data_IF_021469546112
#
_entry.id   IF_021469546112
#
_cell.length_a   1.000
_cell.length_b   1.000
_cell.length_c   1.000
_cell.angle_alpha   90.00
_cell.angle_beta   90.00
_cell.angle_gamma   90.00
#
_symmetry.space_group_name_H-M   'P 1'
#
loop_
_entity.id
_entity.type
_entity.pdbx_description
1 polymer ?
#
# COMPACT_ATOMS: atom_id res chain seq x y z
N UNK A 1 26.25 -11.18 -2.50
CA UNK A 1 24.76 -10.53 -3.45
C UNK A 1 23.44 -10.11 -1.88
N UNK A 2 23.58 -8.62 -1.57
CA UNK A 2 22.33 -8.08 -0.47
C UNK A 2 21.44 -8.40 -1.48
N UNK A 3 20.64 -9.61 -1.37
CA UNK A 3 19.18 -9.45 -1.95
C UNK A 3 18.45 -8.16 -0.89
N UNK A 4 17.91 -7.64 -1.54
CA UNK A 4 17.14 -6.42 -1.10
C UNK A 4 15.44 -7.29 -1.09
N UNK A 5 15.42 -6.66 0.20
CA UNK A 5 13.71 -7.97 0.37
C UNK A 5 12.56 -7.28 -0.50
N UNK A 6 11.73 -8.11 -0.68
CA UNK A 6 10.64 -8.72 -1.82
C UNK A 6 9.79 -7.02 -1.66
N UNK A 7 9.35 -6.11 -2.49
CA UNK A 7 8.15 -5.22 -1.55
C UNK A 7 6.84 -6.03 -1.31
N UNK A 8 6.50 -6.99 -1.39
CA UNK A 8 5.41 -7.78 -1.86
C UNK A 8 5.64 -8.32 -0.29
N UNK A 9 6.44 -8.27 0.53
CA UNK A 9 7.07 -9.40 1.76
C UNK A 9 6.95 -7.81 2.85
N UNK A 10 7.98 -6.91 2.55
CA UNK A 10 7.88 -5.24 2.98
C UNK A 10 6.64 -5.04 3.11
N UNK A 11 5.89 -4.50 2.10
CA UNK A 11 4.28 -4.10 2.55
C UNK A 11 3.48 -5.01 3.27
N UNK A 12 3.61 -5.95 2.81
CA UNK A 12 2.82 -7.25 3.97
C UNK A 12 2.88 -6.70 5.62
N UNK A 13 4.52 -7.07 6.07
CA UNK A 13 4.76 -6.26 7.57
C UNK A 13 4.66 -5.49 7.62
N UNK A 14 4.55 -4.21 7.16
CA UNK A 14 3.90 -2.74 7.46
C UNK A 14 2.35 -2.30 7.45
N UNK A 15 1.61 -3.42 6.78
CA UNK A 15 0.36 -3.30 6.58
C UNK A 15 -0.33 -2.42 7.63
N UNK A 16 -0.50 -3.32 8.41
CA UNK A 16 -1.32 -2.27 9.78
C UNK A 16 -1.25 -1.08 10.08
N UNK A 17 0.10 -0.75 10.28
CA UNK A 17 0.62 0.56 10.61
C UNK A 17 0.52 1.85 9.41
N UNK A 18 0.76 1.03 7.98
CA UNK A 18 0.06 2.14 7.12
C UNK A 18 -1.30 2.69 6.67
N UNK A 19 -1.96 1.06 7.41
CA UNK A 19 -3.25 0.95 6.72
C UNK A 19 -4.24 2.43 8.05
N UNK A 20 -3.49 1.98 9.22
CA UNK A 20 -4.36 2.92 10.08
C UNK A 20 -4.05 4.54 9.79
N UNK A 21 -2.93 4.83 9.46
CA UNK A 21 -2.20 6.02 9.34
C UNK A 21 -2.92 6.23 8.07
N UNK A 22 -2.95 5.85 7.28
CA UNK A 22 -3.98 6.18 6.04
C UNK A 22 -5.39 6.80 6.01
N UNK A 23 -5.81 5.37 6.67
CA UNK A 23 -6.95 5.66 7.52
C UNK A 23 -7.76 7.36 8.47
N UNK A 24 -6.56 7.31 9.20
CA UNK A 24 -6.70 8.48 10.31
C UNK A 24 -6.56 9.70 8.99
N UNK A 25 -5.58 9.88 8.09
CA UNK A 25 -5.23 11.55 7.42
C UNK A 25 -6.94 10.98 6.18
N UNK A 26 -7.29 10.38 5.96
CA UNK A 26 -7.89 10.17 4.65
C UNK A 26 -9.32 10.25 5.20
N UNK A 27 -9.80 9.45 6.42
CA UNK A 27 -11.60 9.00 6.54
C UNK A 27 -11.69 7.90 5.90
N UNK A 28 -11.26 7.24 5.09
CA UNK A 28 -11.68 6.45 4.78
C UNK A 28 -11.57 5.03 5.18
N UNK A 29 -12.45 4.06 5.02
CA UNK A 29 -12.38 3.08 6.01
C UNK A 29 -11.38 2.03 6.01
N UNK A 30 -11.07 1.52 6.80
CA UNK A 30 -9.45 0.51 6.84
C UNK A 30 -9.82 -0.76 5.98
N UNK A 31 -11.02 -1.01 6.13
CA UNK A 31 -11.04 -2.10 5.09
C UNK A 31 -10.70 -1.74 3.56
N UNK A 32 -11.57 -1.25 3.28
CA UNK A 32 -11.06 -0.37 1.45
C UNK A 32 -9.40 -0.24 1.50
N UNK A 33 -8.94 0.40 2.57
CA UNK A 33 -7.58 0.77 2.43
C UNK A 33 -6.34 -0.25 2.20
N UNK A 34 -6.90 -1.50 3.25
CA UNK A 34 -6.89 -2.92 3.32
C UNK A 34 -7.14 -3.53 1.64
N UNK A 35 -7.89 -3.85 1.44
CA UNK A 35 -7.96 -3.71 -0.25
C UNK A 35 -7.22 -3.17 -0.89
N UNK A 36 -7.09 -2.14 -1.10
CA UNK A 36 -6.14 -0.95 -2.18
C UNK A 36 -4.75 -1.91 -2.00
N UNK A 37 -4.49 -1.95 -0.66
CA UNK A 37 -2.83 -2.35 -0.36
C UNK A 37 -2.75 -3.65 -0.24
N UNK A 38 -3.73 -5.12 -0.76
CA UNK A 38 -4.19 -6.15 -1.27
C UNK A 38 -3.65 -6.13 -2.27
N UNK A 39 -4.46 -4.91 -3.45
CA UNK A 39 -3.76 -5.09 -4.72
C UNK A 39 -2.79 -4.53 -5.39
N UNK A 40 -2.16 -3.74 -4.14
CA UNK A 40 -0.38 -2.86 -4.50
C UNK A 40 0.30 -4.30 -4.11
N UNK A 41 0.09 -5.26 -2.56
CA UNK A 41 0.46 -6.01 -2.92
C UNK A 41 0.81 -7.16 -3.92
N UNK A 42 -0.20 -7.62 -4.46
CA UNK A 42 0.02 -8.30 -5.32
C UNK A 42 0.30 -7.85 -7.20
N UNK A 43 0.19 -6.47 -7.48
CA UNK A 43 1.49 -6.03 -8.72
C UNK A 43 2.37 -5.77 -8.15
N UNK A 44 3.27 -6.03 -6.62
CA UNK A 44 4.71 -5.66 -6.32
C UNK A 44 4.85 -7.18 -6.68
N UNK A 45 4.15 -8.33 -6.65
CA UNK A 45 4.51 -9.69 -6.56
C UNK A 45 4.75 -10.15 -8.18
N UNK A 46 3.69 -9.61 -8.83
CA UNK A 46 3.58 -9.83 -10.22
C UNK A 46 4.93 -9.39 -11.36
N UNK A 47 5.00 -7.87 -10.39
CA UNK A 47 6.45 -7.53 -11.30
C UNK A 47 7.40 -7.73 -10.44
N UNK A 48 7.96 -8.95 -9.59
CA UNK A 48 8.57 -8.94 -8.81
C UNK A 48 9.73 -8.01 -7.99
N UNK A 49 8.97 -6.77 -8.13
CA UNK A 49 9.76 -5.81 -6.94
C UNK A 49 10.24 -5.97 -5.92
N UNK A 50 11.60 -5.44 -5.95
CA UNK A 50 12.37 -5.37 -4.88
C UNK A 50 12.69 -3.83 -4.24
N UNK A 51 12.68 -4.05 -2.86
CA UNK A 51 13.68 -2.81 -2.22
C UNK A 51 14.48 -2.17 -3.02
N UNK A 52 14.46 -1.11 -3.20
CA UNK A 52 15.95 0.07 -3.65
C UNK A 52 16.69 0.94 -2.86
N UNK A 53 15.70 0.64 -1.74
CA UNK A 53 16.09 2.17 -0.87
C UNK A 53 16.17 1.21 0.57
N UNK A 54 16.29 2.27 1.72
CA UNK A 54 16.33 1.75 3.04
C UNK A 54 14.38 1.54 3.59
N UNK A 55 14.21 0.81 4.60
CA UNK A 55 13.24 0.56 4.89
C UNK A 55 12.49 1.30 5.36
N UNK A 56 12.89 2.11 6.36
CA UNK A 56 12.27 3.70 6.79
C UNK A 56 11.94 4.38 5.62
N UNK A 57 12.83 4.68 4.79
CA UNK A 57 12.46 5.63 3.84
C UNK A 57 11.22 5.20 2.86
N UNK A 58 11.50 3.70 2.67
CA UNK A 58 10.73 3.05 1.85
C UNK A 58 9.47 2.91 2.53
N UNK A 59 8.99 3.18 3.81
CA UNK A 59 8.15 2.69 4.48
C UNK A 59 7.02 4.33 4.57
N UNK A 60 8.20 5.57 4.45
CA UNK A 60 7.16 6.92 4.25
C UNK A 60 6.24 7.37 2.82
N UNK A 61 7.67 6.18 2.05
CA UNK A 61 6.86 6.65 0.30
C UNK A 61 5.49 5.78 0.02
N UNK A 62 6.02 4.55 1.34
CA UNK A 62 4.42 3.41 1.38
C UNK A 62 3.14 4.22 1.98
N UNK A 63 3.50 4.87 2.41
CA UNK A 63 2.23 5.85 3.30
C UNK A 63 2.12 7.04 2.11
N UNK A 64 2.41 7.66 1.38
CA UNK A 64 2.23 8.94 0.77
C UNK A 64 1.86 7.96 -0.67
N UNK A 65 2.37 6.78 -1.20
CA UNK A 65 2.09 5.87 -2.07
C UNK A 65 0.17 5.40 -2.08
N UNK A 66 0.12 4.51 -0.78
CA UNK A 66 -0.75 4.07 -0.35
C UNK A 66 -2.38 5.51 -0.44
N UNK A 67 -1.88 6.82 0.09
CA UNK A 67 -2.80 8.07 0.25
C UNK A 67 -3.24 8.11 -1.24
N UNK A 68 -2.24 8.36 -1.69
CA UNK A 68 -2.41 8.24 -3.64
C UNK A 68 -3.57 7.45 -4.25
N UNK A 69 -3.25 6.80 -3.82
CA UNK A 69 -4.33 5.22 -4.75
C UNK A 69 -5.69 5.46 -4.03
N UNK A 70 -5.46 5.43 -2.55
CA UNK A 70 -7.21 5.71 -1.34
C UNK A 70 -7.60 7.29 -2.40
N UNK A 71 -7.05 8.47 -2.54
CA UNK A 71 -7.70 9.03 -2.85
C UNK A 71 -8.02 9.59 -4.58
N UNK A 72 -7.17 8.28 -5.46
CA UNK A 72 -7.54 8.03 -6.93
C UNK A 72 -8.89 7.68 -7.11
N UNK A 73 -8.89 6.41 -5.99
CA UNK A 73 -10.69 5.80 -5.81
C UNK A 73 -11.44 6.54 -5.68
N UNK A 74 -10.80 7.82 -4.45
CA UNK A 74 -12.33 8.51 -3.90
C UNK A 74 -12.49 9.60 -5.05
N UNK A 75 -11.48 9.97 -6.00
CA UNK A 75 -11.95 10.83 -6.95
C UNK A 75 -12.63 10.17 -8.35
N UNK A 76 -12.01 8.81 -8.71
CA UNK A 76 -12.88 8.08 -10.01
C UNK A 76 -14.06 7.80 -9.37
N UNK A 77 -14.88 7.74 -8.47
CA UNK A 77 -15.74 7.11 -7.84
C UNK A 77 -15.93 5.94 -7.67
N UNK A 78 -16.02 5.55 -6.78
CA UNK A 78 -16.21 3.85 -6.54
C UNK A 78 -17.21 2.83 -6.95
N UNK A 79 -16.42 2.84 -8.42
CA UNK A 79 -16.87 1.66 -9.17
C UNK A 79 -16.78 0.33 -8.42
N UNK A 80 -17.56 0.07 -7.44
CA UNK A 80 -17.88 -1.32 -6.69
C UNK A 80 -17.01 -2.28 -6.91
N UNK A 81 -16.04 -2.41 -5.39
CA UNK A 81 -15.69 -3.34 -5.31
C UNK A 81 -16.23 -4.98 -4.67
N UNK A 82 -16.47 -6.20 -5.38
CA UNK A 82 -17.73 -6.77 -5.35
C UNK A 82 -17.60 -7.21 -3.73
N UNK A 83 -18.13 -7.45 -3.23
CA UNK A 83 -17.66 -7.94 -1.31
C UNK A 83 -18.04 -9.56 -1.82
#
# INVERSE_FOLDING_TARGET
>A
HRSYPSAAQFLRRIRGEICEIVARVTGVHHYTINHILKHMIVRCRALNLRLTIPEEAARELSVVALTMQVMQVLRTGYHRIPL
#
